data_IF_517107909903
#
_entry.id   IF_517107909903
#
_cell.length_a   1.000
_cell.length_b   1.000
_cell.length_c   1.000
_cell.angle_alpha   90.00
_cell.angle_beta   90.00
_cell.angle_gamma   90.00
#
_symmetry.space_group_name_H-M   'P 1'
#
loop_
_entity.id
_entity.type
_entity.pdbx_description
1 polymer ?
#
# COMPACT_ATOMS: atom_id res chain seq x y z
N UNK A 1 -0.22 -77.59 -11.25
CA UNK A 1 0.01 -76.56 -10.62
C UNK A 1 0.94 -75.72 -10.77
N UNK A 2 1.33 -74.77 -11.15
CA UNK A 2 2.22 -73.96 -11.83
C UNK A 2 2.18 -72.68 -10.57
N UNK A 3 3.14 -72.94 -9.31
CA UNK A 3 3.41 -71.57 -8.47
C UNK A 3 3.99 -70.63 -9.28
N UNK A 4 3.40 -69.24 -9.28
CA UNK A 4 3.91 -67.99 -9.38
C UNK A 4 4.36 -67.49 -8.41
N UNK A 5 5.72 -67.36 -8.57
CA UNK A 5 6.18 -66.90 -7.30
C UNK A 5 6.72 -65.05 -7.32
N UNK A 6 5.48 -64.45 -7.04
CA UNK A 6 5.32 -62.99 -7.22
C UNK A 6 6.57 -62.33 -5.89
N UNK A 7 7.30 -61.68 -7.02
CA UNK A 7 8.64 -60.68 -6.49
C UNK A 7 8.35 -59.57 -5.99
N UNK A 8 8.12 -59.59 -4.82
CA UNK A 8 8.00 -57.80 -4.06
C UNK A 8 8.76 -57.08 -4.21
N UNK A 9 9.00 -55.86 -5.57
CA UNK A 9 9.77 -54.91 -5.29
C UNK A 9 9.49 -53.84 -4.44
N UNK A 10 10.59 -53.67 -2.96
CA UNK A 10 10.73 -52.57 -2.28
C UNK A 10 11.11 -51.67 -3.09
N UNK A 11 10.16 -50.44 -3.62
CA UNK A 11 10.84 -49.28 -3.97
C UNK A 11 11.17 -48.66 -2.66
N UNK A 12 12.57 -48.09 -2.23
CA UNK A 12 13.02 -47.22 -1.46
C UNK A 12 12.09 -46.12 -1.49
N UNK A 13 11.09 -45.75 -0.54
CA UNK A 13 10.64 -44.33 -0.40
C UNK A 13 11.58 -43.54 0.27
N UNK A 14 12.09 -42.59 -0.60
CA UNK A 14 13.05 -41.20 0.03
C UNK A 14 12.03 -40.21 0.76
N UNK A 15 12.13 -40.31 2.28
CA UNK A 15 11.62 -39.93 2.85
C UNK A 15 12.41 -38.25 2.88
N UNK A 16 11.97 -37.62 2.51
CA UNK A 16 12.71 -35.93 2.90
C UNK A 16 12.23 -35.64 3.96
N UNK A 17 13.49 -35.37 4.95
CA UNK A 17 13.60 -35.15 6.31
C UNK A 17 13.04 -33.40 5.98
N UNK A 18 12.01 -33.11 6.90
CA UNK A 18 11.71 -31.74 6.85
C UNK A 18 12.32 -30.89 7.72
N UNK A 19 13.13 -29.88 7.76
CA UNK A 19 14.00 -29.35 8.54
C UNK A 19 12.84 -27.94 9.12
N UNK A 20 13.14 -27.79 10.34
CA UNK A 20 12.57 -26.58 10.69
C UNK A 20 13.99 -25.75 11.17
N UNK A 21 13.44 -24.37 10.15
CA UNK A 21 14.42 -22.51 10.31
C UNK A 21 13.76 -21.86 11.67
N UNK A 22 14.85 -21.12 11.93
CA UNK A 22 13.64 -20.36 13.09
C UNK A 22 14.39 -18.85 12.52
N UNK A 23 13.56 -17.52 12.74
CA UNK A 23 14.04 -16.27 12.36
C UNK A 23 13.64 -15.38 13.68
N UNK A 24 14.72 -14.48 14.56
CA UNK A 24 14.29 -13.89 15.35
C UNK A 24 14.74 -12.37 14.87
N UNK A 25 14.48 -11.15 15.66
CA UNK A 25 14.97 -9.90 15.38
C UNK A 25 16.02 -10.06 16.08
N UNK A 26 17.59 -9.42 16.23
CA UNK A 26 18.86 -9.29 16.42
C UNK A 26 18.23 -8.88 18.01
N UNK A 27 17.60 -8.08 18.70
CA UNK A 27 17.74 -8.00 19.72
C UNK A 27 17.16 -9.01 20.39
N UNK A 28 16.70 -10.36 19.93
CA UNK A 28 15.96 -11.20 20.52
C UNK A 28 16.87 -12.32 20.16
N UNK A 29 18.08 -12.32 19.29
CA UNK A 29 19.23 -13.52 19.60
C UNK A 29 19.63 -13.73 18.17
N UNK A 30 18.72 -13.21 17.14
CA UNK A 30 19.08 -13.14 15.97
C UNK A 30 20.09 -13.63 15.07
N UNK A 31 21.10 -14.18 14.10
CA UNK A 31 22.14 -13.91 13.68
C UNK A 31 21.99 -14.78 12.44
N UNK A 32 22.75 -13.80 11.49
CA UNK A 32 22.60 -14.72 10.15
C UNK A 32 24.25 -15.56 9.88
N UNK A 33 25.33 -14.63 10.57
CA UNK A 33 26.70 -15.01 10.64
C UNK A 33 27.17 -16.04 11.07
N UNK A 34 26.60 -16.26 12.34
CA UNK A 34 26.93 -17.71 13.48
C UNK A 34 26.08 -18.37 14.11
N UNK A 35 24.48 -18.35 13.44
CA UNK A 35 23.41 -19.55 14.19
C UNK A 35 23.21 -20.06 13.40
N UNK A 36 22.90 -21.18 13.40
CA UNK A 36 22.45 -22.11 12.84
C UNK A 36 21.20 -22.26 11.97
N UNK A 37 20.26 -21.56 12.52
CA UNK A 37 18.46 -21.24 12.38
C UNK A 37 17.61 -22.11 13.08
N UNK A 38 18.33 -22.61 14.73
CA UNK A 38 17.57 -23.78 15.53
C UNK A 38 16.89 -22.69 16.69
N UNK A 39 15.55 -23.05 17.11
CA UNK A 39 14.79 -22.53 18.50
C UNK A 39 15.81 -21.65 19.06
N UNK A 40 17.16 -22.23 19.50
CA UNK A 40 17.98 -21.53 19.94
C UNK A 40 18.99 -20.98 20.11
N UNK A 41 19.11 -20.94 18.94
CA UNK A 41 20.33 -19.93 17.71
C UNK A 41 19.25 -19.59 16.71
N UNK A 42 18.61 -18.78 16.66
CA UNK A 42 17.83 -18.58 15.02
C UNK A 42 18.65 -17.35 14.04
N UNK A 43 18.42 -17.76 12.77
CA UNK A 43 18.66 -16.70 12.05
C UNK A 43 17.89 -15.12 12.29
N UNK A 44 19.09 -13.95 11.88
CA UNK A 44 18.54 -12.68 11.72
C UNK A 44 17.33 -12.39 10.73
N UNK A 45 17.61 -12.74 9.34
CA UNK A 45 16.27 -12.70 8.25
C UNK A 45 16.20 -14.19 8.19
N UNK A 46 14.93 -13.64 7.49
CA UNK A 46 13.82 -15.11 6.62
C UNK A 46 14.74 -15.46 5.32
N UNK A 47 15.48 -14.25 4.74
CA UNK A 47 15.99 -14.77 3.54
C UNK A 47 17.05 -15.54 3.90
N UNK A 48 18.05 -15.41 4.84
CA UNK A 48 19.18 -16.57 5.25
C UNK A 48 18.49 -18.05 5.35
N UNK A 49 17.42 -17.69 6.23
CA UNK A 49 16.41 -19.42 6.17
C UNK A 49 16.35 -19.48 5.19
N UNK A 50 15.39 -18.92 3.81
CA UNK A 50 15.41 -19.37 2.61
C UNK A 50 16.76 -20.08 1.84
N UNK A 51 17.73 -19.30 2.10
CA UNK A 51 19.10 -19.98 1.32
C UNK A 51 19.57 -21.08 1.81
N UNK A 52 19.07 -21.83 2.71
CA UNK A 52 19.18 -23.21 3.25
C UNK A 52 17.70 -24.00 3.53
N UNK A 53 16.76 -23.43 3.43
CA UNK A 53 15.57 -24.37 3.09
C UNK A 53 15.52 -24.72 1.45
N UNK A 54 15.04 -26.22 1.86
CA UNK A 54 14.73 -27.31 0.62
C UNK A 54 13.35 -27.46 0.95
N UNK A 55 12.86 -28.22 -0.37
CA UNK A 55 11.36 -28.56 -0.57
C UNK A 55 11.26 -29.38 0.51
N UNK A 56 9.66 -29.06 1.27
CA UNK A 56 9.04 -29.59 2.75
C UNK A 56 9.70 -28.92 3.69
N UNK A 57 10.58 -27.93 3.61
CA UNK A 57 10.87 -27.42 5.39
C UNK A 57 10.10 -26.44 5.56
N UNK A 58 10.30 -25.79 6.76
CA UNK A 58 9.43 -25.20 7.34
C UNK A 58 10.03 -23.60 8.07
N UNK A 59 10.20 -22.34 8.28
CA UNK A 59 10.44 -21.70 8.51
C UNK A 59 9.58 -20.96 9.66
N UNK A 60 9.88 -21.54 11.05
CA UNK A 60 9.28 -20.35 12.18
C UNK A 60 9.41 -19.05 12.44
N UNK A 61 8.73 -18.17 12.48
CA UNK A 61 9.60 -16.36 12.42
C UNK A 61 8.87 -16.28 13.80
N UNK A 62 9.71 -15.41 14.70
CA UNK A 62 9.23 -15.55 16.36
C UNK A 62 8.81 -13.69 16.49
N UNK A 63 8.12 -13.40 17.13
CA UNK A 63 7.56 -12.59 17.68
C UNK A 63 8.00 -11.17 17.50
N UNK A 64 7.63 -9.90 16.75
CA UNK A 64 8.80 -8.74 16.45
C UNK A 64 7.97 -8.22 15.52
N UNK A 65 8.55 -7.05 14.94
CA UNK A 65 8.42 -5.99 13.81
C UNK A 65 9.44 -6.39 12.74
N UNK A 66 9.28 -6.36 11.96
CA UNK A 66 10.34 -6.92 10.55
C UNK A 66 10.58 -5.44 9.54
N UNK A 67 11.12 -5.08 9.28
CA UNK A 67 11.28 -4.42 7.96
C UNK A 67 12.40 -5.28 6.95
N UNK A 68 12.08 -6.05 6.30
CA UNK A 68 12.89 -7.20 5.34
C UNK A 68 12.36 -6.92 4.01
N UNK A 69 12.64 -7.15 2.67
CA UNK A 69 12.62 -7.58 1.21
C UNK A 69 12.70 -8.96 1.15
N UNK A 70 11.51 -10.03 1.80
CA UNK A 70 11.69 -11.34 1.70
C UNK A 70 11.65 -11.66 0.08
N UNK A 71 12.24 -12.78 -0.19
CA UNK A 71 12.39 -13.06 -1.31
C UNK A 71 12.42 -14.88 -1.85
N UNK A 72 11.35 -15.29 -2.25
CA UNK A 72 10.96 -16.09 -2.49
C UNK A 72 10.98 -16.62 -3.93
N UNK A 73 12.23 -17.31 -4.27
CA UNK A 73 12.41 -17.43 -5.65
C UNK A 73 13.00 -18.93 -6.06
N UNK A 74 12.23 -19.39 -7.40
CA UNK A 74 12.84 -21.09 -7.45
C UNK A 74 12.75 -21.80 -6.06
N UNK A 75 11.41 -21.74 -5.42
CA UNK A 75 11.22 -22.66 -3.91
C UNK A 75 9.93 -23.02 -4.61
N UNK A 76 10.11 -24.45 -3.55
CA UNK A 76 8.92 -25.86 -3.45
C UNK A 76 8.42 -26.21 -2.24
N UNK A 77 7.48 -26.15 -2.10
CA UNK A 77 7.00 -26.71 -1.33
C UNK A 77 7.14 -26.16 0.52
N UNK A 78 7.39 -24.70 0.45
CA UNK A 78 8.10 -24.88 1.90
C UNK A 78 6.70 -23.90 2.44
N UNK A 79 7.07 -23.76 3.76
CA UNK A 79 6.03 -23.39 4.71
C UNK A 79 6.58 -21.50 5.51
N UNK A 80 6.17 -20.51 5.56
CA UNK A 80 6.92 -19.36 6.82
C UNK A 80 4.99 -19.46 7.06
N UNK A 81 5.75 -19.24 8.65
CA UNK A 81 5.05 -19.13 9.95
C UNK A 81 5.11 -18.48 11.20
N UNK A 82 4.48 -17.62 11.51
CA UNK A 82 5.05 -17.20 12.83
C UNK A 82 4.71 -18.75 13.77
N UNK A 83 6.46 -18.46 14.78
CA UNK A 83 6.26 -19.45 16.08
C UNK A 83 5.31 -19.64 17.01
N UNK A 84 4.46 -20.45 17.40
CA UNK A 84 3.49 -20.42 18.68
C UNK A 84 2.65 -19.79 18.19
N UNK A 85 2.33 -18.81 17.22
CA UNK A 85 1.45 -17.85 17.15
C UNK A 85 1.22 -16.77 17.66
N UNK A 86 2.79 -16.15 17.92
CA UNK A 86 3.62 -14.76 17.95
C UNK A 86 3.23 -14.22 17.15
N UNK A 87 3.22 -12.41 17.94
CA UNK A 87 2.51 -11.79 16.52
C UNK A 87 3.88 -11.32 16.06
N UNK A 88 3.57 -11.68 14.31
CA UNK A 88 5.28 -11.20 13.54
C UNK A 88 4.23 -10.11 12.41
N UNK A 89 4.94 -9.17 12.34
CA UNK A 89 4.83 -7.75 11.94
C UNK A 89 5.77 -7.51 11.11
N UNK A 90 5.30 -7.47 9.61
CA UNK A 90 6.16 -7.36 8.55
C UNK A 90 5.49 -5.41 8.19
N UNK A 91 6.65 -4.58 8.90
CA UNK A 91 6.25 -3.29 8.68
C UNK A 91 7.02 -2.05 7.90
N UNK A 92 6.34 -1.96 6.83
CA UNK A 92 6.89 -0.93 5.46
C UNK A 92 7.39 0.16 5.94
N UNK A 93 7.10 0.58 7.20
CA UNK A 93 7.38 2.24 7.61
C UNK A 93 9.04 2.20 8.25
N UNK A 94 9.32 3.34 7.97
CA UNK A 94 10.91 3.87 8.62
C UNK A 94 10.17 5.25 9.85
N UNK A 95 10.54 4.79 11.01
CA UNK A 95 10.57 6.06 12.08
C UNK A 95 11.30 7.13 11.43
N UNK A 96 10.22 8.17 11.90
CA UNK A 96 10.75 9.81 11.60
C UNK A 96 11.40 10.23 13.22
N UNK A 97 13.19 10.24 12.84
CA UNK A 97 14.06 10.36 14.24
C UNK A 97 13.98 11.32 14.61
N UNK A 98 14.10 12.35 13.49
CA UNK A 98 14.35 13.91 13.50
C UNK A 98 12.87 14.78 14.69
N UNK A 99 13.84 16.05 15.53
CA UNK A 99 13.39 16.83 15.83
C UNK A 99 12.43 17.48 15.11
N UNK A 100 10.77 17.79 16.04
CA UNK A 100 9.85 18.62 15.42
C UNK A 100 10.07 19.85 16.01
N UNK A 101 9.93 21.40 14.86
CA UNK A 101 9.92 22.23 15.41
C UNK A 101 8.59 23.04 15.40
N UNK A 102 7.98 23.86 15.62
CA UNK A 102 6.81 24.58 15.23
C UNK A 102 7.36 25.58 14.29
N UNK A 103 6.59 25.32 12.97
CA UNK A 103 6.46 25.93 11.41
C UNK A 103 5.43 27.39 12.15
N UNK A 104 3.47 27.09 12.20
CA UNK A 104 3.17 28.17 12.52
C UNK A 104 1.77 27.40 13.29
N UNK A 105 1.25 27.68 14.27
CA UNK A 105 -0.17 27.83 14.97
C UNK A 105 0.38 26.33 15.36
N UNK A 106 -0.31 25.26 15.30
CA UNK A 106 -0.54 24.01 15.73
C UNK A 106 0.12 23.20 14.22
N UNK A 107 0.91 23.80 13.46
CA UNK A 107 1.73 23.21 12.14
C UNK A 107 3.00 22.70 12.72
N UNK A 108 4.18 21.88 12.63
CA UNK A 108 4.93 21.18 13.31
C UNK A 108 5.70 20.65 11.97
N UNK A 109 7.49 20.97 12.15
CA UNK A 109 7.52 20.77 10.81
C UNK A 109 9.20 19.78 11.24
N UNK A 110 9.53 19.15 10.13
CA UNK A 110 10.76 18.51 10.31
C UNK A 110 11.50 17.77 9.36
N UNK A 111 13.03 17.55 8.82
CA UNK A 111 13.75 17.32 7.66
C UNK A 111 13.68 16.09 7.61
N UNK A 112 13.36 15.40 6.65
CA UNK A 112 13.39 14.07 6.41
C UNK A 112 14.80 13.47 5.42
N UNK A 113 15.09 12.15 5.76
CA UNK A 113 16.53 12.16 5.18
C UNK A 113 15.82 10.90 4.04
N UNK A 114 14.85 10.61 4.16
CA UNK A 114 14.58 9.65 2.93
C UNK A 114 12.90 10.26 2.44
N UNK A 115 12.65 9.61 1.40
CA UNK A 115 11.08 10.28 0.86
C UNK A 115 10.25 9.23 1.50
N UNK A 116 9.17 9.75 2.30
CA UNK A 116 7.91 8.58 2.38
C UNK A 116 6.69 9.14 1.26
N UNK A 117 5.80 8.04 1.24
CA UNK A 117 4.27 8.56 0.30
C UNK A 117 3.21 8.35 1.00
N UNK A 118 2.91 7.70 2.80
CA UNK A 118 2.36 7.61 3.87
C UNK A 118 2.46 8.03 4.93
N UNK A 119 1.93 8.94 5.58
CA UNK A 119 2.31 9.21 6.64
C UNK A 119 1.65 8.83 8.09
N UNK A 120 2.39 8.42 8.85
CA UNK A 120 1.44 7.67 10.38
C UNK A 120 1.68 8.18 11.81
N UNK A 121 0.70 8.59 12.33
CA UNK A 121 1.13 9.17 14.01
C UNK A 121 0.86 7.86 14.80
N UNK A 122 1.65 7.35 15.61
CA UNK A 122 1.02 6.17 16.61
C UNK A 122 0.34 5.70 16.40
N UNK A 123 0.42 4.67 14.77
CA UNK A 123 0.34 3.82 13.69
C UNK A 123 -1.54 4.18 13.10
N UNK A 124 -1.71 5.67 13.45
CA UNK A 124 -2.87 6.25 12.51
C UNK A 124 -2.48 6.65 11.16
N UNK A 125 -3.12 6.42 10.00
CA UNK A 125 -3.05 7.27 9.18
C UNK A 125 -3.11 8.66 9.16
N UNK A 126 -2.23 9.62 8.83
CA UNK A 126 -2.60 11.18 8.51
C UNK A 126 -3.17 11.28 7.20
N UNK A 127 -3.76 12.14 7.06
CA UNK A 127 -4.27 12.78 5.97
C UNK A 127 -3.32 13.79 4.56
N UNK A 128 -2.87 13.75 3.53
CA UNK A 128 -2.90 13.97 2.69
C UNK A 128 -3.41 15.74 2.85
N UNK A 129 -2.39 16.72 3.51
CA UNK A 129 -3.21 17.83 3.06
C UNK A 129 -4.30 18.03 1.68
N UNK A 130 -5.57 18.72 2.15
CA UNK A 130 -6.29 18.35 1.04
C UNK A 130 -7.21 19.52 1.14
N UNK A 131 -8.25 20.08 -0.44
CA UNK A 131 -8.91 20.64 -0.63
C UNK A 131 -10.20 20.01 -1.16
N UNK A 132 -11.37 19.87 -1.28
CA UNK A 132 -12.11 20.13 -0.15
C UNK A 132 -11.61 18.84 1.73
N UNK A 133 -11.96 19.56 2.71
CA UNK A 133 -11.51 18.98 3.73
C UNK A 133 -12.33 17.65 3.93
N UNK A 134 -11.39 16.00 4.27
CA UNK A 134 -11.81 14.78 4.89
C UNK A 134 -10.79 14.81 5.89
N UNK A 135 -11.45 13.73 6.25
CA UNK A 135 -10.51 12.64 7.09
C UNK A 135 -11.32 11.43 7.41
N UNK A 136 -9.95 10.58 7.90
CA UNK A 136 -9.94 9.03 8.14
C UNK A 136 -11.23 9.10 9.38
N UNK A 137 -10.88 9.79 10.37
CA UNK A 137 -11.50 9.62 11.89
C UNK A 137 -12.74 9.82 11.83
N UNK A 138 -13.54 10.37 10.83
CA UNK A 138 -15.01 10.41 11.04
C UNK A 138 -15.80 9.61 9.46
N UNK A 139 -14.46 9.01 8.70
CA UNK A 139 -14.96 8.96 7.69
C UNK A 139 -14.81 9.21 6.25
N UNK A 140 -15.34 10.64 6.77
CA UNK A 140 -15.83 11.77 5.69
C UNK A 140 -14.67 11.24 3.71
N UNK A 141 -14.06 10.97 4.10
CA UNK A 141 -12.57 10.59 3.28
C UNK A 141 -13.33 9.45 2.38
N UNK A 142 -14.35 8.80 2.70
CA UNK A 142 -15.08 7.77 1.61
C UNK A 142 -16.33 8.17 1.41
N UNK A 143 -16.90 9.21 1.60
CA UNK A 143 -17.81 10.22 1.14
C UNK A 143 -17.82 11.23 0.14
N UNK A 144 -18.64 10.86 -1.17
CA UNK A 144 -18.22 11.70 -2.16
C UNK A 144 -18.71 13.16 -1.92
N UNK A 145 -19.72 13.38 -0.94
CA UNK A 145 -19.71 14.76 -0.08
C UNK A 145 -18.37 15.44 -0.11
N UNK A 146 -17.35 15.02 0.50
CA UNK A 146 -16.29 15.36 0.11
C UNK A 146 -15.46 15.68 -0.80
N UNK A 147 -16.11 15.23 -1.81
CA UNK A 147 -15.15 15.83 -3.44
C UNK A 147 -15.88 17.48 -4.04
N UNK A 148 -15.24 17.79 -4.71
CA UNK A 148 -15.79 18.94 -4.88
C UNK A 148 -16.11 18.67 -6.77
N UNK A 149 -17.00 19.48 -6.78
CA UNK A 149 -17.85 18.77 -8.56
C UNK A 149 -17.33 19.73 -9.59
N UNK A 150 -17.59 19.33 -10.99
CA UNK A 150 -17.04 19.89 -12.28
C UNK A 150 -18.59 20.43 -13.14
N UNK A 151 -18.42 21.57 -13.47
CA UNK A 151 -19.43 21.81 -14.51
C UNK A 151 -19.18 21.20 -15.71
N UNK A 152 -19.63 19.90 -16.46
CA UNK A 152 -19.37 19.69 -17.65
C UNK A 152 -20.78 20.39 -18.69
N UNK A 153 -21.76 21.00 -18.37
CA UNK A 153 -22.64 21.60 -19.08
C UNK A 153 -21.99 22.48 -19.65
N UNK A 154 -22.51 23.32 -20.81
CA UNK A 154 -22.37 24.88 -21.49
C UNK A 154 -23.07 25.91 -19.74
N UNK A 155 -22.07 26.55 -19.83
CA UNK A 155 -22.20 27.91 -18.97
C UNK A 155 -22.38 29.26 -19.55
N UNK A 156 -22.45 30.51 -19.14
CA UNK A 156 -22.69 31.53 -19.44
C UNK A 156 -20.97 32.23 -19.36
N UNK A 157 -20.24 32.85 -20.11
CA UNK A 157 -18.76 32.53 -20.18
C UNK A 157 -18.14 31.43 -20.56
N UNK A 158 -18.38 30.09 -19.90
CA UNK A 158 -17.77 28.94 -20.60
C UNK A 158 -18.98 28.31 -21.41
N UNK A 159 -18.86 28.10 -22.62
CA UNK A 159 -19.70 27.53 -23.95
C UNK A 159 -19.45 25.92 -23.39
N UNK A 160 -17.99 25.20 -23.71
CA UNK A 160 -17.69 23.94 -23.25
C UNK A 160 -17.61 23.53 -21.86
N UNK A 161 -18.16 24.03 -20.63
CA UNK A 161 -18.08 23.99 -19.62
C UNK A 161 -16.52 23.28 -18.74
N UNK A 162 -16.38 22.07 -18.24
CA UNK A 162 -15.49 21.05 -18.38
C UNK A 162 -15.40 20.41 -19.28
N UNK A 163 -13.51 20.69 -19.93
CA UNK A 163 -13.49 19.42 -20.73
C UNK A 163 -11.80 18.86 -20.76
N UNK A 164 -11.59 18.42 -21.46
CA UNK A 164 -10.00 17.66 -20.79
C UNK A 164 -8.64 18.52 -20.90
N UNK A 165 -8.41 18.40 -19.27
CA UNK A 165 -7.13 19.96 -19.10
C UNK A 165 -7.56 21.14 -18.75
N UNK A 166 -9.07 21.22 -18.39
CA UNK A 166 -9.74 22.24 -17.81
C UNK A 166 -11.36 21.69 -17.35
N UNK A 167 -11.13 22.64 -15.75
CA UNK A 167 -12.24 21.89 -14.85
C UNK A 167 -12.72 23.66 -14.28
N UNK A 168 -14.12 23.29 -14.54
CA UNK A 168 -14.60 24.63 -14.39
C UNK A 168 -15.55 23.91 -13.43
N UNK A 169 -14.91 24.67 -11.66
CA UNK A 169 -15.53 23.79 -10.53
C UNK A 169 -16.71 24.58 -10.21
N UNK A 170 -18.07 23.57 -9.56
CA UNK A 170 -19.32 23.82 -9.35
C UNK A 170 -19.25 24.57 -7.85
N UNK A 171 -19.31 25.62 -8.00
CA UNK A 171 -19.60 26.64 -6.58
C UNK A 171 -20.96 26.12 -5.50
N UNK A 172 -21.84 24.79 -5.86
CA UNK A 172 -23.06 24.94 -5.40
C UNK A 172 -22.61 24.71 -3.76
N UNK A 173 -21.60 23.35 -3.56
CA UNK A 173 -21.01 22.73 -2.42
C UNK A 173 -19.39 23.63 -1.81
N UNK A 174 -18.76 23.71 -3.22
CA UNK A 174 -16.99 23.87 -2.99
C UNK A 174 -16.79 24.87 -3.94
N UNK A 175 -16.87 26.28 -3.24
CA UNK A 175 -16.46 26.98 -3.91
C UNK A 175 -15.40 27.82 -3.70
N UNK A 176 -14.60 27.34 -5.05
CA UNK A 176 -12.45 27.36 -4.40
C UNK A 176 -12.43 28.76 -4.73
N UNK A 177 -13.34 29.38 -5.99
CA UNK A 177 -12.58 31.37 -5.74
C UNK A 177 -13.13 31.82 -4.32
N UNK A 178 -13.83 31.34 -3.39
CA UNK A 178 -13.84 31.98 -1.76
C UNK A 178 -13.28 31.77 -1.15
N UNK A 179 -12.32 30.43 -1.25
CA UNK A 179 -10.95 30.03 -0.48
C UNK A 179 -9.57 30.96 -0.46
N UNK A 180 -9.41 31.67 -1.62
CA UNK A 180 -8.64 32.76 -2.03
C UNK A 180 -7.38 31.73 -2.66
N UNK A 181 -7.10 30.48 -1.95
CA UNK A 181 -5.85 29.62 -2.80
C UNK A 181 -5.65 29.73 -3.83
N UNK A 182 -3.90 29.75 -4.03
CA UNK A 182 -3.70 29.41 -5.55
C UNK A 182 -3.02 28.03 -5.82
N UNK A 183 -4.02 27.26 -6.08
CA UNK A 183 -3.96 25.82 -6.05
C UNK A 183 -2.79 25.61 -7.75
N UNK A 184 -1.90 26.52 -8.44
CA UNK A 184 -1.09 25.66 -9.02
C UNK A 184 -0.03 25.07 -8.43
N UNK A 185 0.44 24.18 -9.29
CA UNK A 185 1.36 22.85 -8.84
C UNK A 185 0.72 21.80 -7.47
N UNK A 186 -0.64 22.26 -7.49
CA UNK A 186 -1.23 21.12 -6.58
C UNK A 186 -1.84 19.70 -7.29
N UNK A 187 -1.95 18.71 -6.90
CA UNK A 187 -2.50 17.45 -7.56
C UNK A 187 -3.79 17.21 -6.89
N UNK A 188 -4.61 17.57 -8.29
CA UNK A 188 -5.57 16.96 -8.62
C UNK A 188 -6.09 15.11 -8.65
N UNK A 189 -6.84 15.02 -7.43
CA UNK A 189 -7.18 13.62 -7.91
C UNK A 189 -8.68 13.64 -8.84
N UNK A 190 -8.92 13.53 -9.60
CA UNK A 190 -9.59 13.94 -10.98
C UNK A 190 -10.14 12.26 -11.57
N UNK A 191 -11.40 12.67 -10.83
CA UNK A 191 -12.54 11.37 -11.46
C UNK A 191 -13.30 12.12 -12.71
N UNK A 192 -12.41 11.88 -13.54
CA UNK A 192 -12.70 12.64 -15.03
C UNK A 192 -12.95 11.24 -16.08
N UNK A 193 -12.88 10.46 -15.88
CA UNK A 193 -13.41 8.63 -16.59
C UNK A 193 -14.32 8.48 -16.29
N UNK A 194 -15.72 9.12 -15.27
CA UNK A 194 -16.58 8.45 -15.05
C UNK A 194 -16.40 7.13 -14.13
N UNK A 195 -15.88 7.62 -12.88
CA UNK A 195 -15.61 6.16 -11.60
C UNK A 195 -14.24 5.51 -12.25
N UNK A 196 -13.73 6.72 -12.94
CA UNK A 196 -12.05 6.11 -12.88
C UNK A 196 -11.31 7.36 -12.37
N UNK A 197 -10.31 7.46 -11.63
CA UNK A 197 -9.48 8.63 -10.94
C UNK A 197 -8.60 8.86 -11.82
N UNK A 198 -8.06 10.00 -12.04
CA UNK A 198 -6.32 10.02 -12.39
C UNK A 198 -5.78 11.23 -11.53
N UNK A 199 -4.69 11.28 -11.33
CA UNK A 199 -4.07 11.91 -10.80
C UNK A 199 -3.05 12.77 -11.45
N UNK A 200 -2.92 13.80 -11.64
CA UNK A 200 -2.59 15.52 -12.44
C UNK A 200 -2.25 16.19 -11.36
N UNK A 201 -1.12 17.01 -11.80
CA UNK A 201 -0.94 18.31 -12.14
C UNK A 201 -1.93 19.30 -12.62
N UNK A 202 -2.39 20.65 -11.54
CA UNK A 202 -2.77 21.62 -11.94
C UNK A 202 -1.75 22.53 -11.97
N UNK A 203 -1.64 22.39 -13.57
CA UNK A 203 -1.23 23.48 -14.41
C UNK A 203 -1.00 25.26 -14.42
N UNK A 204 -2.36 25.41 -14.10
CA UNK A 204 -2.90 27.10 -13.90
C UNK A 204 -4.15 27.23 -13.14
N UNK A 205 -4.00 28.06 -12.25
CA UNK A 205 -5.11 28.76 -11.34
C UNK A 205 -4.63 30.21 -10.86
N UNK A 206 -5.76 31.28 -11.04
CA UNK A 206 -5.59 32.35 -10.46
C UNK A 206 -6.40 32.15 -9.28
N UNK A 207 -5.97 32.63 -8.11
CA UNK A 207 -6.77 32.87 -6.93
C UNK A 207 -8.19 33.84 -7.31
N UNK A 208 -9.09 33.38 -6.31
CA UNK A 208 -10.63 33.80 -6.18
C UNK A 208 -11.48 33.29 -7.91
N UNK A 209 -10.36 32.27 -8.35
CA UNK A 209 -11.35 32.14 -9.38
C UNK A 209 -12.12 30.81 -9.34
N UNK A 210 -12.91 30.00 -9.69
CA UNK A 210 -13.59 28.74 -9.76
C UNK A 210 -13.17 27.72 -11.07
N UNK A 211 -12.19 28.14 -11.77
CA UNK A 211 -11.77 27.14 -12.80
C UNK A 211 -10.13 27.00 -12.69
N UNK A 212 -9.67 26.06 -13.54
CA UNK A 212 -7.80 25.65 -12.99
C UNK A 212 -7.83 24.65 -14.65
N UNK A 213 -6.77 24.52 -14.72
CA UNK A 213 -5.83 23.90 -15.77
C UNK A 213 -5.10 23.01 -15.01
N UNK A 214 -5.01 21.29 -15.80
CA UNK A 214 -4.65 20.49 -15.70
C UNK A 214 -3.98 19.65 -16.64
N UNK A 215 -2.52 18.87 -16.01
CA UNK A 215 -2.26 17.85 -17.20
C UNK A 215 -3.67 17.02 -17.70
N UNK A 216 -3.59 16.77 -19.20
CA UNK A 216 -5.10 16.33 -19.88
C UNK A 216 -4.98 14.47 -19.31
N UNK A 217 -5.64 13.82 -19.31
CA UNK A 217 -5.74 12.75 -19.68
C UNK A 217 -6.08 11.84 -20.94
N UNK A 218 -5.45 10.21 -21.48
CA UNK A 218 -5.85 9.68 -22.27
C UNK A 218 -7.55 10.27 -22.82
N UNK A 219 -7.26 10.82 -24.03
CA UNK A 219 -8.91 11.16 -24.83
C UNK A 219 -9.84 10.09 -24.80
N UNK A 220 -9.26 8.01 -24.80
CA UNK A 220 -10.00 7.50 -25.16
C UNK A 220 -10.37 7.08 -23.53
N UNK A 221 -9.92 7.97 -22.42
CA UNK A 221 -10.38 7.38 -21.07
C UNK A 221 -11.34 8.49 -20.60
N UNK A 222 -11.14 10.02 -21.14
CA UNK A 222 -12.10 11.22 -20.49
C UNK A 222 -13.43 10.59 -20.94
N UNK A 223 -14.26 11.15 -19.68
CA UNK A 223 -16.06 11.42 -19.99
C UNK A 223 -16.41 12.59 -19.43
N UNK A 224 -16.86 13.34 -20.39
CA UNK A 224 -17.75 14.56 -19.52
C UNK A 224 -18.69 14.11 -18.90
N UNK A 225 -18.86 13.48 -17.68
CA UNK A 225 -19.76 13.75 -16.65
C UNK A 225 -19.51 12.98 -15.55
N UNK A 226 -20.01 13.21 -14.82
CA UNK A 226 -19.27 12.22 -12.93
C UNK A 226 -18.33 13.38 -12.71
N UNK A 227 -17.89 14.49 -13.21
CA UNK A 227 -16.61 15.19 -12.59
C UNK A 227 -16.81 15.32 -11.29
N UNK A 228 -15.93 14.58 -10.35
CA UNK A 228 -15.55 14.86 -8.61
C UNK A 228 -14.19 15.00 -8.87
N UNK A 229 -13.78 16.18 -8.02
CA UNK A 229 -12.37 15.64 -7.87
C UNK A 229 -11.91 16.49 -6.46
N UNK A 230 -10.79 16.25 -5.39
CA UNK A 230 -10.05 16.98 -4.61
C UNK A 230 -8.37 17.09 -5.19
N UNK A 231 -8.32 18.08 -4.18
CA UNK A 231 -6.50 18.83 -4.19
C UNK A 231 -5.84 18.61 -3.37
N UNK A 232 -5.25 18.02 -3.58
CA UNK A 232 -3.80 17.34 -2.29
C UNK A 232 -2.21 18.42 -2.56
N UNK A 233 -1.10 18.38 -1.91
CA UNK A 233 -0.13 18.43 -2.50
C UNK A 233 0.34 19.87 -2.50
N UNK A 234 -0.05 20.74 -1.54
CA UNK A 234 0.32 21.95 -1.10
C UNK A 234 0.16 22.25 0.24
N UNK A 235 1.24 23.01 1.01
CA UNK A 235 1.10 23.42 2.07
C UNK A 235 0.14 23.92 2.29
N UNK A 236 -0.46 24.90 1.45
CA UNK A 236 -1.73 26.04 2.01
C UNK A 236 -2.65 25.26 2.04
N UNK A 237 -3.35 24.12 1.81
CA UNK A 237 -3.99 23.03 2.23
C UNK A 237 -4.16 22.22 3.92
N UNK A 238 -2.88 22.56 4.67
CA UNK A 238 -2.80 21.65 5.45
C UNK A 238 -3.65 22.85 6.65
N UNK A 239 -4.50 23.08 6.94
CA UNK A 239 -5.55 23.63 7.45
C UNK A 239 -6.33 23.33 9.08
N UNK A 240 -6.32 21.81 9.06
CA UNK A 240 -6.97 20.96 10.30
C UNK A 240 -6.01 20.22 10.58
N UNK A 241 -6.97 19.36 11.96
CA UNK A 241 -5.99 18.33 12.60
C UNK A 241 -6.38 16.99 11.62
N UNK A 242 -5.06 16.54 12.14
CA UNK A 242 -5.01 14.58 11.22
C UNK A 242 -4.03 15.08 9.76
N UNK A 243 -3.69 16.61 9.51
CA UNK A 243 -3.02 16.59 8.18
C UNK A 243 -1.54 16.67 7.77
N UNK A 244 -0.96 16.24 6.64
CA UNK A 244 0.41 16.46 6.84
C UNK A 244 0.50 16.71 5.20
N UNK A 245 1.65 17.28 4.83
CA UNK A 245 2.16 17.75 3.94
C UNK A 245 3.39 18.07 3.68
N UNK A 246 3.95 17.27 2.54
CA UNK A 246 5.68 17.04 1.91
C UNK A 246 6.36 17.66 1.27
N UNK A 247 6.64 18.36 1.38
CA UNK A 247 7.87 19.07 -0.30
C UNK A 247 9.14 18.43 -0.53
N UNK A 248 8.98 17.71 -1.24
CA UNK A 248 10.03 16.95 -2.22
C UNK A 248 11.17 17.61 -2.34
N UNK A 249 11.32 18.74 -2.69
CA UNK A 249 12.13 19.18 -3.09
C UNK A 249 12.97 20.04 -1.74
N UNK A 250 12.54 20.67 -0.81
CA UNK A 250 13.53 21.35 0.42
C UNK A 250 13.22 19.95 1.25
N UNK A 251 12.71 18.50 1.43
CA UNK A 251 13.03 17.49 2.36
C UNK A 251 11.84 18.15 3.39
N UNK A 252 11.22 19.03 3.50
CA UNK A 252 10.39 19.62 4.93
C UNK A 252 9.41 18.46 5.07
N UNK A 253 9.17 17.87 5.99
CA UNK A 253 7.62 17.14 6.15
C UNK A 253 6.65 18.30 7.48
N UNK A 254 5.54 18.72 7.18
CA UNK A 254 4.64 19.39 7.72
C UNK A 254 3.21 18.55 8.16
N UNK A 255 2.78 18.87 9.67
CA UNK A 255 2.27 17.74 10.13
C UNK A 255 1.45 18.96 11.18
N UNK A 256 0.03 18.94 10.59
CA UNK A 256 -1.01 18.99 12.14
C UNK A 256 -1.33 18.11 12.45
N UNK A 257 -0.77 18.02 13.67
CA UNK A 257 -1.50 16.29 14.86
C UNK A 257 -2.61 16.22 15.20
N UNK A 258 -3.24 15.51 15.47
CA UNK A 258 -4.68 15.27 15.96
C UNK A 258 -5.07 16.04 16.93
N UNK A 259 -4.29 16.62 18.12
CA UNK A 259 -4.35 17.25 19.42
C UNK A 259 -4.06 18.54 19.14
N UNK A 260 -3.35 18.91 18.33
CA UNK A 260 -2.91 19.92 17.72
C UNK A 260 -1.25 20.60 18.75
N UNK A 261 -1.16 19.41 19.47
CA UNK A 261 0.40 19.44 20.09
C UNK A 261 1.84 19.38 19.44
N UNK A 262 2.97 19.93 20.31
CA UNK A 262 4.21 19.07 19.60
C UNK A 262 4.18 17.58 19.68
N UNK A 263 4.42 17.41 18.44
CA UNK A 263 4.91 15.80 18.28
C UNK A 263 5.92 14.83 18.58
N UNK A 264 6.85 15.89 19.25
CA UNK A 264 8.15 15.44 19.77
C UNK A 264 7.81 13.61 20.89
N UNK A 265 8.45 12.97 21.36
CA UNK A 265 8.11 11.40 21.89
C UNK A 265 6.91 10.57 21.33
N UNK A 266 6.05 11.01 20.16
CA UNK A 266 5.12 9.87 19.68
C UNK A 266 5.87 9.02 18.54
N UNK A 267 5.37 8.07 17.69
CA UNK A 267 5.35 7.19 17.05
C UNK A 267 5.15 7.74 16.18
N UNK A 268 5.95 8.44 15.28
CA UNK A 268 5.75 9.13 14.04
C UNK A 268 6.68 7.86 12.67
N UNK A 269 6.00 8.01 12.04
CA UNK A 269 6.87 6.33 10.98
C UNK A 269 5.95 7.19 9.31
N UNK A 270 6.96 6.78 8.68
CA UNK A 270 6.38 6.89 6.75
C UNK A 270 6.87 5.66 5.81
N UNK A 271 5.76 5.36 5.58
CA UNK A 271 5.94 4.07 4.49
C UNK A 271 7.28 4.26 3.33
N UNK A 272 8.00 3.43 3.40
CA UNK A 272 8.68 3.25 2.29
C UNK A 272 9.50 2.09 1.94
N UNK A 273 8.39 1.30 1.69
CA UNK A 273 8.69 -0.12 1.36
C UNK A 273 6.99 -0.59 0.54
N UNK A 274 7.22 -0.80 -0.11
CA UNK A 274 5.62 -1.59 -1.04
C UNK A 274 5.46 -3.17 -1.02
N UNK A 275 6.57 -4.14 -0.74
CA UNK A 275 6.48 -5.20 -0.89
C UNK A 275 7.13 -5.90 0.08
N UNK A 276 6.71 -6.62 1.53
CA UNK A 276 7.81 -7.37 1.95
C UNK A 276 8.52 -8.57 1.82
N UNK A 277 6.96 -9.45 0.88
CA UNK A 277 7.02 -10.27 0.51
C UNK A 277 7.24 -10.36 -0.73
N UNK A 278 8.25 -10.90 -2.02
CA UNK A 278 8.04 -11.56 -3.29
C UNK A 278 8.54 -12.84 -3.66
N UNK A 279 7.19 -13.17 -4.47
CA UNK A 279 7.54 -14.57 -4.72
C UNK A 279 7.17 -14.83 -6.23
N UNK A 280 8.49 -15.70 -7.10
CA UNK A 280 8.64 -15.70 -8.24
C UNK A 280 9.48 -17.06 -8.33
N UNK A 281 8.70 -17.60 -9.42
CA UNK A 281 9.19 -19.07 -9.71
C UNK A 281 8.68 -19.77 -8.47
N UNK A 282 7.56 -19.80 -8.08
CA UNK A 282 7.72 -20.87 -6.59
C UNK A 282 6.41 -21.53 -6.67
N UNK A 283 6.35 -22.54 -5.99
CA UNK A 283 5.29 -23.50 -6.14
C UNK A 283 4.38 -24.25 -4.83
N UNK A 284 3.54 -24.38 -3.93
CA UNK A 284 3.03 -24.92 -3.04
C UNK A 284 4.25 -24.02 -1.72
N UNK A 285 3.77 -22.73 -2.05
CA UNK A 285 4.30 -22.23 -0.95
C UNK A 285 3.20 -21.05 -0.07
N UNK A 286 3.36 -21.53 1.31
CA UNK A 286 2.43 -21.22 2.25
C UNK A 286 3.02 -20.05 3.57
N UNK A 287 2.26 -19.02 3.25
CA UNK A 287 2.54 -17.88 4.03
C UNK A 287 1.36 -18.08 5.07
N UNK A 288 1.73 -17.66 6.32
CA UNK A 288 0.78 -18.27 7.61
C UNK A 288 0.95 -17.43 8.57
N UNK A 289 -0.18 -16.42 9.13
CA UNK A 289 -0.16 -15.94 10.46
C UNK A 289 0.48 -14.81 10.51
N UNK A 290 0.54 -14.04 9.42
CA UNK A 290 1.47 -12.77 9.70
C UNK A 290 0.81 -11.60 9.45
N UNK A 291 0.77 -10.49 10.03
CA UNK A 291 0.61 -8.84 9.75
C UNK A 291 0.96 -8.35 8.72
N UNK A 292 0.99 -7.22 8.16
CA UNK A 292 1.61 -6.47 7.11
C UNK A 292 1.13 -4.74 7.98
N UNK A 293 2.36 -3.86 7.62
CA UNK A 293 0.98 -2.59 7.94
C UNK A 293 2.13 -1.72 7.03
N UNK A 294 1.51 -1.22 6.56
CA UNK A 294 1.82 0.01 5.11
C UNK A 294 2.96 -0.95 4.26
N UNK A 295 2.80 -2.12 4.00
CA UNK A 295 3.21 -3.20 2.91
C UNK A 295 2.71 -4.33 2.30
N UNK A 296 2.87 -5.00 1.53
CA UNK A 296 1.87 -6.06 0.96
C UNK A 296 3.16 -7.29 0.73
N UNK A 297 2.39 -7.98 -0.26
CA UNK A 297 3.29 -9.53 -1.24
C UNK A 297 2.75 -9.38 -2.75
N UNK A 298 3.77 -9.12 -3.21
CA UNK A 298 3.77 -9.89 -5.14
C UNK A 298 3.86 -11.64 -5.01
N UNK A 299 2.97 -12.22 -5.74
CA UNK A 299 3.58 -13.15 -6.32
C UNK A 299 3.41 -12.93 -7.61
N UNK A 300 4.11 -14.29 -8.77
CA UNK A 300 4.29 -13.94 -10.49
C UNK A 300 4.73 -15.70 -10.71
N UNK A 301 4.17 -15.61 -11.69
CA UNK A 301 4.51 -16.76 -12.45
C UNK A 301 4.79 -18.59 -11.54
N UNK A 302 3.94 -18.38 -10.78
CA UNK A 302 3.47 -19.30 -9.93
C UNK A 302 2.51 -20.38 -9.54
N UNK A 303 2.48 -21.54 -8.96
CA UNK A 303 0.98 -22.29 -8.48
C UNK A 303 1.11 -22.78 -6.95
N UNK A 304 -0.11 -22.93 -6.48
CA UNK A 304 -0.40 -23.76 -5.25
C UNK A 304 0.08 -23.00 -3.96
N UNK A 305 -0.09 -21.79 -4.18
CA UNK A 305 0.44 -20.76 -3.01
C UNK A 305 -0.83 -20.68 -1.78
N UNK A 306 -0.67 -20.56 -0.30
CA UNK A 306 -1.75 -20.67 0.83
C UNK A 306 -1.35 -19.48 1.08
N UNK A 307 -2.14 -18.73 1.42
CA UNK A 307 -2.03 -17.41 2.26
C UNK A 307 -3.06 -17.40 2.88
N UNK A 308 -2.77 -17.26 4.11
CA UNK A 308 -3.69 -17.95 4.99
C UNK A 308 -4.04 -16.92 6.63
N UNK A 309 -4.64 -16.64 7.34
CA UNK A 309 -4.59 -16.11 8.56
C UNK A 309 -3.92 -14.66 8.59
N UNK A 310 -3.62 -14.09 7.21
CA UNK A 310 -2.90 -13.02 7.61
C UNK A 310 -3.56 -11.67 7.61
N UNK A 311 -3.21 -10.79 8.15
CA UNK A 311 -3.60 -9.35 7.89
C UNK A 311 -2.31 -8.66 7.31
N UNK A 312 -3.83 -7.24 5.99
CA UNK A 312 -2.75 -6.70 5.21
C UNK A 312 -4.09 -4.99 6.22
N UNK A 313 -2.86 -4.22 6.63
CA UNK A 313 -3.38 -3.36 7.18
C UNK A 313 -2.34 -1.84 6.00
N UNK A 314 -3.13 -1.02 5.40
CA UNK A 314 -2.72 -0.04 4.75
C UNK A 314 -1.46 -0.67 3.44
N UNK A 315 -2.21 -1.81 2.78
CA UNK A 315 -1.04 -2.51 1.86
C UNK A 315 -0.67 -1.72 0.52
N UNK A 316 -1.36 -0.64 0.32
CA UNK A 316 -0.49 -0.08 -0.88
C UNK A 316 -1.50 1.52 -0.71
N UNK A 317 -0.89 2.56 -0.95
CA UNK A 317 -0.83 3.62 -1.41
C UNK A 317 0.04 4.52 -2.63
N UNK A 318 -1.00 5.38 -3.27
CA UNK A 318 -0.36 5.56 -4.41
C UNK A 318 1.04 6.92 -4.26
N UNK A 319 2.13 7.17 -4.82
CA UNK A 319 2.92 7.93 -4.81
C UNK A 319 2.90 9.14 -5.10
N UNK A 320 1.60 9.78 -4.80
CA UNK A 320 1.05 10.80 -5.29
C UNK A 320 1.88 11.99 -4.79
N UNK A 321 1.53 11.96 -3.08
CA UNK A 321 3.50 12.79 -2.41
C UNK A 321 4.09 13.03 -3.14
N UNK A 322 4.98 12.18 -3.76
CA UNK A 322 6.15 12.51 -4.29
C UNK A 322 5.63 12.83 -5.82
N UNK A 323 4.58 13.26 -6.19
CA UNK A 323 4.62 13.91 -7.79
C UNK A 323 4.59 12.75 -8.95
N UNK A 324 4.68 11.50 -8.52
CA UNK A 324 4.22 10.25 -9.19
C UNK A 324 2.66 10.63 -9.52
N UNK A 325 2.54 10.99 -10.39
CA UNK A 325 0.68 11.23 -11.12
C UNK A 325 0.57 9.80 -12.44
N UNK A 326 1.65 8.84 -12.70
CA UNK A 326 0.95 8.11 -13.53
C UNK A 326 1.54 6.64 -13.14
N UNK A 327 1.87 6.98 -12.29
CA UNK A 327 1.79 4.93 -11.63
C UNK A 327 0.68 4.73 -10.44
N UNK A 328 -0.16 3.44 -10.93
CA UNK A 328 -0.67 3.31 -9.60
C UNK A 328 -0.33 2.36 -8.87
N UNK A 329 -0.88 2.44 -7.48
CA UNK A 329 -0.42 1.87 -6.21
C UNK A 329 0.16 0.64 -6.63
N UNK A 330 1.08 0.51 -6.10
CA UNK A 330 1.34 -1.82 -5.46
C UNK A 330 0.18 -2.15 -5.10
N UNK A 331 -0.22 -3.03 -5.43
CA UNK A 331 -1.46 -3.86 -5.13
C UNK A 331 -0.80 -5.04 -4.42
N UNK A 332 -1.59 -5.59 -3.43
CA UNK A 332 -1.47 -7.21 -2.81
C UNK A 332 -1.72 -8.27 -3.91
N UNK A 333 -1.12 -8.76 -4.83
CA UNK A 333 -1.24 -9.69 -6.15
C UNK A 333 -0.61 -11.12 -6.05
N UNK A 334 -1.92 -12.03 -6.80
CA UNK A 334 -1.13 -13.18 -7.40
C UNK A 334 -1.33 -12.88 -8.29
N UNK A 335 -0.01 -12.34 -8.89
CA UNK A 335 0.18 -12.59 -10.53
C UNK A 335 0.52 -11.54 -10.93
N UNK A 336 0.37 -10.80 -12.18
CA UNK A 336 0.36 -9.59 -13.25
C UNK A 336 0.14 -9.56 -13.89
N UNK A 337 -0.27 -8.33 -14.92
CA UNK A 337 -0.40 -8.54 -16.80
C UNK A 337 0.38 -9.54 -17.42
N UNK A 338 0.07 -10.27 -18.34
CA UNK A 338 0.81 -11.04 -19.44
C UNK A 338 0.93 -12.76 -18.61
N UNK A 339 0.62 -13.59 -19.27
CA UNK A 339 0.20 -14.79 -19.13
C UNK A 339 1.68 -15.54 -18.28
N UNK A 340 2.65 -15.12 -18.75
CA UNK A 340 3.66 -16.02 -17.87
C UNK A 340 3.97 -15.73 -16.47
N UNK A 341 3.33 -14.16 -15.64
CA UNK A 341 3.03 -13.83 -14.53
C UNK A 341 2.19 -14.86 -13.86
N UNK A 342 1.03 -15.19 -14.34
CA UNK A 342 -0.11 -15.68 -13.79
C UNK A 342 0.50 -16.92 -12.73
N UNK A 343 -0.46 -16.43 -11.74
CA UNK A 343 -0.53 -17.43 -10.21
C UNK A 343 -1.56 -18.28 -10.44
N UNK A 344 -1.99 -19.19 -10.34
CA UNK A 344 -2.72 -20.29 -10.45
C UNK A 344 -2.63 -21.80 -9.29
N UNK A 345 -3.97 -22.10 -9.30
CA UNK A 345 -4.24 -23.39 -8.40
C UNK A 345 -4.36 -22.62 -6.83
N UNK A 346 -4.41 -21.47 -6.27
CA UNK A 346 -3.57 -21.23 -5.12
C UNK A 346 -5.17 -20.20 -4.15
N UNK A 347 -4.75 -20.50 -3.18
CA UNK A 347 -5.95 -19.87 -1.87
C UNK A 347 -5.58 -18.68 -1.06
N UNK A 348 -6.15 -18.02 -1.29
CA UNK A 348 -5.86 -16.87 -0.04
C UNK A 348 -7.69 -17.06 0.63
N UNK A 349 -7.36 -17.42 2.19
CA UNK A 349 -8.21 -17.58 2.85
C UNK A 349 -7.55 -17.01 4.35
N UNK A 350 -9.44 -15.99 5.12
CA UNK A 350 -9.15 -16.02 6.28
C UNK A 350 -8.50 -15.08 6.69
N UNK A 351 -8.08 -13.97 5.81
CA UNK A 351 -7.54 -13.03 5.45
C UNK A 351 -8.34 -11.40 5.71
N UNK A 352 -7.74 -10.74 6.23
CA UNK A 352 -8.26 -9.60 6.54
C UNK A 352 -7.76 -8.44 5.29
N UNK A 353 -8.42 -7.45 4.83
CA UNK A 353 -7.60 -6.15 4.10
C UNK A 353 -7.96 -5.21 4.31
N UNK A 354 -7.57 -3.85 4.69
CA UNK A 354 -8.06 -2.86 4.60
C UNK A 354 -7.40 -1.54 5.04
N UNK A 355 -8.06 -0.58 4.43
CA UNK A 355 -7.75 0.76 4.22
C UNK A 355 -6.79 1.19 3.04
N UNK A 356 -7.14 0.81 2.01
CA UNK A 356 -6.02 0.72 0.99
C UNK A 356 -6.82 1.93 -0.15
N UNK A 357 -5.72 2.51 -0.80
CA UNK A 357 -5.47 3.51 -1.29
C UNK A 357 -5.09 3.30 -3.24
N UNK A 358 -6.55 2.19 -3.33
CA UNK A 358 -6.15 1.36 -4.22
C UNK A 358 -7.22 0.09 -4.27
N UNK A 359 -6.81 -1.13 -4.83
CA UNK A 359 -7.66 -2.03 -4.81
C UNK A 359 -7.23 -3.22 -3.79
N UNK A 360 -8.09 -3.69 -3.07
CA UNK A 360 -7.48 -4.78 -2.29
C UNK A 360 -6.34 -5.59 -2.34
N UNK A 361 -6.48 -6.51 -3.97
CA UNK A 361 -6.16 -7.26 -4.33
C UNK A 361 -6.69 -7.78 -5.05
N UNK A 362 -5.40 -7.96 -6.44
CA UNK A 362 -5.20 -8.16 -7.55
C UNK A 362 -4.55 -9.80 -7.74
N UNK A 363 -5.39 -10.47 -8.95
CA UNK A 363 -5.55 -12.21 -9.18
C UNK A 363 -5.33 -12.14 -10.76
N UNK A 364 -4.11 -12.37 -10.90
CA UNK A 364 -4.09 -13.32 -12.67
C UNK A 364 -3.78 -14.30 -12.57
N UNK A 365 -4.37 -15.38 -13.45
CA UNK A 365 -4.32 -16.60 -13.43
C UNK A 365 -5.68 -17.15 -13.32
N UNK A 366 -6.06 -18.77 -13.55
CA UNK A 366 -6.44 -20.14 -13.25
C UNK A 366 -7.22 -20.95 -12.04
N UNK A 367 -8.39 -20.98 -11.64
CA UNK A 367 -8.45 -22.05 -10.56
C UNK A 367 -7.97 -21.77 -8.82
N UNK A 368 -7.86 -20.32 -9.15
CA UNK A 368 -7.61 -19.42 -7.45
C UNK A 368 -8.74 -19.20 -6.52
N UNK A 369 -8.78 -19.51 -5.45
CA UNK A 369 -9.93 -19.46 -4.63
C UNK A 369 -9.50 -18.56 -3.74
N UNK A 370 -10.35 -17.23 -3.42
CA UNK A 370 -10.54 -16.64 -2.44
C UNK A 370 -11.76 -16.61 -1.32
N UNK A 371 -11.71 -16.87 -0.09
CA UNK A 371 -12.92 -17.66 0.72
C UNK A 371 -12.38 -16.68 2.17
N UNK A 372 -13.34 -16.67 2.86
CA UNK A 372 -13.15 -16.43 4.28
C UNK A 372 -12.33 -15.44 5.00
N UNK A 373 -12.89 -14.28 3.68
CA UNK A 373 -11.65 -12.98 3.95
C UNK A 373 -12.50 -11.83 4.13
N UNK A 374 -11.95 -10.86 5.05
CA UNK A 374 -12.46 -9.56 5.34
C UNK A 374 -12.34 -8.91 4.86
N UNK A 375 -12.48 -7.70 4.27
CA UNK A 375 -12.22 -6.45 2.97
C UNK A 375 -12.97 -5.41 3.56
N UNK A 376 -12.42 -3.83 3.94
CA UNK A 376 -13.37 -3.01 4.24
C UNK A 376 -12.44 -1.62 4.12
N UNK A 377 -12.76 -0.34 3.96
CA UNK A 377 -12.34 0.58 3.71
C UNK A 377 -11.43 0.62 2.40
N UNK A 378 -11.41 -0.17 1.17
CA UNK A 378 -11.23 -0.05 0.23
C UNK A 378 -11.21 1.38 -0.44
N UNK A 379 -10.12 1.34 -1.18
CA UNK A 379 -10.29 2.44 -1.86
C UNK A 379 -10.69 3.67 -2.43
N UNK A 380 -10.01 4.75 -1.29
CA UNK A 380 -10.94 5.64 -0.41
C UNK A 380 -10.70 6.86 -1.85
N UNK A 381 -9.77 6.97 -2.73
CA UNK A 381 -9.25 7.41 -4.02
C UNK A 381 -10.22 7.08 -5.11
N UNK A 382 -11.05 6.07 -4.80
CA UNK A 382 -11.12 5.22 -6.38
C UNK A 382 -10.35 5.33 -7.58
N UNK A 383 -8.96 4.92 -7.39
CA UNK A 383 -7.91 4.53 -7.86
C UNK A 383 -7.76 3.71 -9.05
N UNK A 384 -7.84 4.25 -10.32
CA UNK A 384 -7.68 2.98 -11.00
C UNK A 384 -6.69 3.91 -12.10
N UNK A 385 -5.61 4.06 -12.16
CA UNK A 385 -5.24 5.27 -13.70
C UNK A 385 -5.27 4.22 -14.94
#
# INVERSE_FOLDING_TARGET
>A
MKFFLFFLLFLPSVIFSQNSYFVALESSGGNDSTNLGTINSPFATINKALSLMNSGDTCFVRGGTYYQDVVISNKNNIVLTSYNDEFVCFDGTRKINTNWTNYNGNIFQTTLDNHIWQLFVDNNEMVMARWPNANFTDKSIYNLDSWASGIVDSVAGFPDGSYNGFELVDPSNYNLAATGLNITGAIGIMNVGSFKTYNREITSHNANENFFSYNPVPNNAYRDKHHNFYLEGKLDFLDQANEWYYDTTTMILYLYPDNGQNPNGRNIKGKTQEYAISIDNSNNITINNFFFFSTTFLAKSSSGLIIENCHFSFPNCSKRMLKDYLSSPNVTSLGQSGNINNVNNSIIRKCLFEYTDGDALRIYGNNNLVENCYMQYIDYTVSEL
#
